data_IF_618082744082
#
_entry.id   IF_618082744082
#
_cell.length_a   1.000
_cell.length_b   1.000
_cell.length_c   1.000
_cell.angle_alpha   90.00
_cell.angle_beta   90.00
_cell.angle_gamma   90.00
#
_symmetry.space_group_name_H-M   'P 1'
#
loop_
_entity.id
_entity.type
_entity.pdbx_description
1 polymer ?
#
# COMPACT_ATOMS: atom_id res chain seq x y z
N UNK A 1 16.66 -10.58 2.12
CA UNK A 1 15.90 -9.26 1.67
C UNK A 1 15.81 -8.16 2.36
N UNK A 2 15.93 -6.90 2.35
CA UNK A 2 15.19 -5.75 3.26
C UNK A 2 13.31 -5.40 3.10
N UNK A 3 13.04 -5.07 4.13
CA UNK A 3 11.60 -4.59 4.09
C UNK A 3 11.55 -3.78 3.50
N UNK A 4 12.71 -2.60 3.65
CA UNK A 4 12.70 -0.98 3.37
C UNK A 4 11.90 -1.26 1.81
N UNK A 5 11.49 0.14 1.34
CA UNK A 5 11.16 0.36 0.04
C UNK A 5 12.70 0.55 -0.65
N UNK A 6 12.48 0.59 -2.46
CA UNK A 6 13.78 1.00 -2.70
C UNK A 6 12.68 2.45 -3.52
N UNK A 7 13.98 2.87 -4.15
CA UNK A 7 13.90 4.47 -5.19
C UNK A 7 13.97 3.57 -6.41
N UNK A 8 13.35 3.16 -6.65
CA UNK A 8 13.76 2.68 -8.60
C UNK A 8 13.90 4.07 -9.66
N UNK A 9 13.25 4.73 -9.25
CA UNK A 9 13.08 6.15 -10.50
C UNK A 9 12.97 7.18 -9.42
N UNK A 10 12.98 8.50 -10.14
CA UNK A 10 12.73 9.70 -9.25
C UNK A 10 11.13 9.70 -8.99
N UNK A 11 10.45 9.86 -7.77
CA UNK A 11 9.28 9.94 -7.94
C UNK A 11 8.33 8.73 -7.12
N UNK A 12 9.15 7.85 -7.45
CA UNK A 12 8.34 6.49 -7.21
C UNK A 12 9.28 5.36 -6.23
N UNK A 13 8.56 4.73 -5.47
CA UNK A 13 8.96 3.84 -4.26
C UNK A 13 8.20 2.32 -5.04
N UNK A 14 9.10 1.47 -4.27
CA UNK A 14 9.09 -0.03 -4.73
C UNK A 14 9.14 -1.05 -3.51
N UNK A 15 8.12 -1.52 -3.18
CA UNK A 15 8.27 -2.75 -1.73
C UNK A 15 7.85 -4.19 -2.27
N UNK A 16 8.84 -5.00 -1.94
CA UNK A 16 8.76 -6.27 -2.60
C UNK A 16 9.20 -7.24 -1.11
N UNK A 17 7.39 -7.29 -0.90
CA UNK A 17 7.53 -8.48 0.39
C UNK A 17 6.39 -9.94 -0.11
N UNK A 18 7.11 -10.50 0.71
CA UNK A 18 6.42 -11.62 1.23
C UNK A 18 5.39 -12.05 2.10
N UNK A 19 4.29 -12.45 1.74
CA UNK A 19 2.87 -12.32 2.97
C UNK A 19 2.62 -13.87 2.92
N UNK A 20 2.42 -14.31 4.48
CA UNK A 20 1.29 -15.28 4.01
C UNK A 20 0.35 -15.01 3.47
N UNK A 21 -0.37 -16.29 2.69
CA UNK A 21 -1.28 -17.26 1.88
C UNK A 21 -2.40 -17.31 2.03
N UNK A 22 -2.98 -17.89 1.12
CA UNK A 22 -3.12 -17.98 -0.28
C UNK A 22 -3.73 -16.64 -0.32
N UNK A 23 -3.69 -16.65 -2.40
CA UNK A 23 -3.28 -15.37 -2.93
C UNK A 23 -4.58 -14.58 -3.41
N UNK A 24 -5.64 -15.62 -2.59
CA UNK A 24 -6.87 -14.81 -2.51
C UNK A 24 -7.40 -14.00 -1.61
N UNK A 25 -6.74 -14.89 -0.48
CA UNK A 25 -6.99 -13.66 0.88
C UNK A 25 -6.41 -12.56 1.00
N UNK A 26 -4.90 -12.40 0.26
CA UNK A 26 -3.94 -11.21 0.10
C UNK A 26 -5.02 -10.46 -0.87
N UNK A 27 -5.67 -10.36 -2.03
CA UNK A 27 -6.35 -10.21 -2.73
C UNK A 27 -7.50 -9.43 -1.68
N UNK A 28 -8.27 -10.50 -1.29
CA UNK A 28 -9.11 -9.59 -0.88
C UNK A 28 -9.08 -8.53 0.21
N UNK A 29 -8.18 -8.42 0.96
CA UNK A 29 -7.03 -7.58 2.09
C UNK A 29 -7.13 -6.41 1.06
N UNK A 30 -6.70 -6.82 -0.32
CA UNK A 30 -6.67 -5.12 -0.98
C UNK A 30 -7.25 -4.53 -1.44
N UNK A 31 -8.89 -5.61 -1.43
CA UNK A 31 -9.60 -4.65 -2.54
C UNK A 31 -11.06 -4.83 -1.82
N UNK A 32 -11.26 -5.43 -0.40
CA UNK A 32 -12.40 -5.39 -0.03
C UNK A 32 -12.60 -4.55 0.82
N UNK A 33 -13.16 -3.22 1.05
CA UNK A 33 -13.49 -2.36 2.26
C UNK A 33 -13.47 -2.91 3.57
N UNK A 34 -14.08 -3.69 3.83
CA UNK A 34 -13.97 -3.86 5.14
C UNK A 34 -12.69 -4.57 5.82
N UNK A 35 -11.53 -5.20 4.90
CA UNK A 35 -10.51 -5.56 4.90
C UNK A 35 -9.62 -4.14 4.73
N UNK A 36 -9.36 -3.68 3.87
CA UNK A 36 -8.70 -2.58 3.68
C UNK A 36 -8.63 -1.82 4.71
N UNK A 37 -9.65 -1.50 5.08
CA UNK A 37 -9.90 -0.23 6.77
C UNK A 37 -8.83 -1.17 8.09
N UNK A 38 -8.79 -2.67 7.99
CA UNK A 38 -7.88 -3.04 8.85
C UNK A 38 -6.51 -2.82 8.83
N UNK A 39 -5.64 -2.65 7.76
CA UNK A 39 -4.40 -2.35 7.45
C UNK A 39 -3.73 -0.82 7.08
N UNK A 40 -4.68 -0.15 5.89
CA UNK A 40 -4.84 0.65 5.15
C UNK A 40 -5.67 2.10 5.50
N UNK A 41 -7.21 2.03 4.57
CA UNK A 41 -8.19 3.03 5.14
C UNK A 41 -9.03 2.53 4.93
N UNK A 42 -10.29 2.81 5.11
CA UNK A 42 -11.83 2.46 4.94
C UNK A 42 -12.41 3.51 3.82
N UNK A 43 -13.13 2.76 3.41
CA UNK A 43 -13.85 3.57 2.59
C UNK A 43 -14.90 3.12 1.26
N UNK A 44 -14.64 2.99 0.42
CA UNK A 44 -15.35 2.88 -1.57
C UNK A 44 -13.72 2.32 -2.01
N UNK A 45 -13.79 1.27 -2.77
CA UNK A 45 -13.31 0.36 -3.92
C UNK A 45 -14.13 -0.80 -4.54
N UNK A 46 -14.43 0.24 -5.68
CA UNK A 46 -15.33 -0.75 -6.83
C UNK A 46 -14.73 -1.86 -7.75
N UNK A 47 -15.22 -2.77 -7.49
CA UNK A 47 -14.15 -3.77 -8.32
C UNK A 47 -14.27 -4.15 -9.91
N UNK A 48 -14.05 -3.04 -10.30
CA UNK A 48 -13.84 -3.43 -11.96
C UNK A 48 -13.10 -1.78 -12.32
N UNK A 49 -12.47 -2.14 -13.59
CA UNK A 49 -11.94 -0.97 -14.52
C UNK A 49 -12.59 0.14 -14.45
N UNK A 50 -12.06 1.44 -14.12
CA UNK A 50 -12.51 2.49 -13.91
C UNK A 50 -13.27 2.47 -12.87
N UNK A 51 -13.44 1.52 -11.66
CA UNK A 51 -14.51 1.63 -10.26
C UNK A 51 -13.78 2.85 -9.83
N UNK A 52 -14.79 3.61 -9.25
CA UNK A 52 -14.48 4.57 -7.62
C UNK A 52 -13.71 4.24 -6.93
N UNK A 53 -12.86 4.91 -6.51
CA UNK A 53 -11.59 4.76 -5.10
C UNK A 53 -12.13 6.03 -4.25
N UNK A 54 -12.29 5.77 -3.11
CA UNK A 54 -12.46 6.57 -2.13
C UNK A 54 -12.40 6.38 -0.68
N UNK A 55 -10.87 6.81 -0.05
CA UNK A 55 -10.52 6.24 0.72
C UNK A 55 -10.42 7.22 2.21
N UNK A 56 -10.44 6.83 3.06
CA UNK A 56 -10.26 7.79 4.58
C UNK A 56 -9.26 7.08 5.10
N UNK A 57 -8.46 7.72 5.45
CA UNK A 57 -7.31 7.18 6.89
C UNK A 57 -7.92 7.42 8.13
N UNK A 58 -7.65 6.85 9.43
CA UNK A 58 -7.42 7.27 10.46
C UNK A 58 -7.34 8.59 11.23
N UNK A 59 -7.19 9.39 10.39
CA UNK A 59 -7.10 10.95 11.07
C UNK A 59 -7.58 12.05 9.37
N UNK A 60 -8.89 11.21 9.35
CA UNK A 60 -10.14 11.89 8.44
C UNK A 60 -9.08 12.12 6.82
N UNK A 61 -8.15 12.01 6.84
CA UNK A 61 -7.27 12.42 5.59
C UNK A 61 -7.73 11.18 4.54
N UNK A 62 -8.08 11.83 2.94
CA UNK A 62 -8.61 10.58 2.48
C UNK A 62 -8.04 10.84 1.07
N UNK A 63 -8.21 9.99 0.01
CA UNK A 63 -7.71 9.76 -1.04
C UNK A 63 -9.20 9.53 -2.17
N UNK A 64 -8.93 9.81 -3.56
CA UNK A 64 -9.75 10.13 -4.14
C UNK A 64 -9.28 9.11 -5.59
N UNK A 65 -9.93 8.44 -6.24
CA UNK A 65 -9.50 7.68 -7.78
C UNK A 65 -10.15 6.60 -8.21
N UNK A 66 -9.71 6.42 -9.51
CA UNK A 66 -10.15 5.31 -10.41
C UNK A 66 -9.43 3.88 -10.45
N UNK A 67 -9.80 2.79 -10.43
CA UNK A 67 -9.28 1.71 -10.71
C UNK A 67 -8.75 1.49 -12.26
N UNK A 68 -7.50 1.24 -12.59
CA UNK A 68 -6.73 1.04 -14.06
C UNK A 68 -6.71 0.09 -13.84
N UNK A 69 -6.34 -0.66 -13.17
CA UNK A 69 -5.84 -2.09 -13.52
C UNK A 69 -6.94 -3.07 -12.63
N UNK A 70 -7.68 -3.87 -12.90
CA UNK A 70 -8.22 -5.22 -12.05
C UNK A 70 -8.41 -6.25 -12.93
N UNK A 71 -7.05 -7.07 -12.36
CA UNK A 71 -7.10 -8.22 -12.54
C UNK A 71 -6.74 -9.44 -11.67
N UNK A 72 -8.02 -9.97 -11.16
CA UNK A 72 -7.45 -10.99 -9.61
C UNK A 72 -7.44 -12.11 -9.96
N UNK A 73 -6.36 -12.49 -9.27
CA UNK A 73 -6.21 -12.07 -7.89
C UNK A 73 -4.85 -11.78 -8.01
N UNK A 74 -4.27 -11.44 -8.84
CA UNK A 74 -2.76 -11.01 -9.28
C UNK A 74 -2.46 -9.55 -9.57
N UNK A 75 -3.26 -8.33 -9.99
CA UNK A 75 -2.88 -7.19 -10.17
C UNK A 75 -3.71 -6.18 -10.21
N UNK A 76 -3.66 -5.34 -9.35
CA UNK A 76 -4.44 -3.78 -9.11
C UNK A 76 -3.48 -2.68 -9.24
N UNK A 77 -4.41 -2.09 -9.84
CA UNK A 77 -3.77 -0.51 -9.60
C UNK A 77 -4.80 0.71 -9.67
N UNK A 78 -4.32 1.60 -8.97
CA UNK A 78 -5.57 2.24 -8.87
C UNK A 78 -4.43 3.99 -9.20
N UNK A 79 -5.41 5.15 -9.13
CA UNK A 79 -5.31 6.71 -9.19
C UNK A 79 -5.43 7.24 -7.55
N UNK A 80 -4.51 7.20 -7.31
CA UNK A 80 -4.35 7.91 -6.20
C UNK A 80 -4.06 9.56 -5.86
N UNK A 81 -5.26 10.23 -5.82
CA UNK A 81 -5.42 11.52 -5.73
C UNK A 81 -5.67 12.07 -4.18
N UNK A 82 -4.72 12.74 -3.65
CA UNK A 82 -5.35 13.84 -2.55
C UNK A 82 -4.41 14.98 -2.72
N UNK A 83 -5.06 15.98 -2.20
CA UNK A 83 -5.57 17.34 -2.67
C UNK A 83 -5.24 17.70 -4.24
N UNK A 84 -4.18 18.58 -4.65
CA UNK A 84 -4.01 18.71 -5.78
C UNK A 84 -3.19 17.32 -6.48
N UNK A 85 -3.00 16.84 -5.73
CA UNK A 85 -1.69 15.70 -6.72
C UNK A 85 -2.11 14.47 -7.35
N UNK A 86 -2.42 13.83 -8.05
CA UNK A 86 -2.38 12.38 -8.46
C UNK A 86 -1.25 11.55 -8.41
N UNK A 87 -1.37 10.73 -8.20
CA UNK A 87 -0.02 9.46 -8.90
C UNK A 87 -0.75 8.15 -8.94
N UNK A 88 0.07 6.99 -9.22
CA UNK A 88 -0.34 5.80 -9.74
C UNK A 88 -0.03 4.50 -8.83
N UNK A 89 -0.85 3.83 -7.71
CA UNK A 89 -0.22 2.50 -6.69
C UNK A 89 -0.40 1.57 -7.85
N UNK A 90 0.17 0.29 -7.78
CA UNK A 90 0.08 -0.37 -8.59
C UNK A 90 0.42 -2.04 -7.41
N UNK A 91 -0.22 -2.69 -7.03
CA UNK A 91 0.51 -3.84 -6.57
C UNK A 91 -0.16 -5.02 -7.74
N UNK A 92 0.90 -5.95 -7.58
CA UNK A 92 1.11 -7.20 -8.28
C UNK A 92 1.75 -8.47 -7.56
N UNK A 93 0.35 -9.39 -7.22
CA UNK A 93 0.74 -11.01 -6.66
C UNK A 93 1.26 -12.02 -7.24
N UNK A 94 2.22 -12.73 -6.50
CA UNK A 94 2.44 -13.87 -7.68
C UNK A 94 2.77 -15.09 -6.26
N UNK A 95 2.23 -16.16 -6.33
CA UNK A 95 1.85 -17.21 -5.43
C UNK A 95 3.61 -17.91 -5.45
N UNK A 96 3.73 -17.97 -4.13
CA UNK A 96 5.45 -18.84 -3.98
C UNK A 96 5.20 -19.93 -3.28
N UNK A 97 6.33 -20.36 -3.13
CA UNK A 97 6.28 -21.70 -2.35
C UNK A 97 5.70 -21.32 -0.56
N UNK A 98 5.76 -22.73 -0.33
CA UNK A 98 5.03 -22.86 0.97
C UNK A 98 3.93 -21.69 1.28
N UNK A 99 3.06 -21.84 0.57
CA UNK A 99 1.52 -20.88 0.84
C UNK A 99 2.03 -19.48 1.05
N UNK A 100 3.14 -19.15 0.35
CA UNK A 100 3.50 -17.27 0.37
C UNK A 100 3.06 -16.68 -0.42
N UNK A 101 3.15 -15.33 -0.30
CA UNK A 101 2.68 -14.70 -1.74
C UNK A 101 3.59 -13.37 -1.75
N UNK A 102 3.85 -13.47 -2.91
CA UNK A 102 4.96 -12.12 -3.06
C UNK A 102 3.75 -10.60 -3.57
N UNK A 103 4.49 -9.78 -2.63
CA UNK A 103 3.52 -8.59 -3.22
C UNK A 103 4.57 -7.68 -3.50
N UNK A 104 4.40 -7.20 -4.75
CA UNK A 104 5.76 -5.99 -5.03
C UNK A 104 4.17 -4.81 -5.20
N UNK A 105 4.84 -3.66 -4.66
CA UNK A 105 3.93 -2.51 -4.85
C UNK A 105 4.88 -1.57 -5.50
N UNK A 106 4.51 -0.84 -6.34
CA UNK A 106 5.13 0.11 -6.57
C UNK A 106 4.01 1.74 -6.53
N UNK A 107 5.04 2.31 -6.36
CA UNK A 107 4.00 3.59 -6.26
C UNK A 107 4.86 4.73 -6.84
N UNK A 108 4.09 5.18 -7.95
CA UNK A 108 5.02 6.20 -8.79
C UNK A 108 3.96 7.86 -9.20
N UNK A 109 5.11 8.73 -9.85
CA UNK A 109 4.33 9.68 -9.65
C UNK A 109 4.07 10.43 -9.09
N UNK A 110 4.98 10.38 -7.68
CA UNK A 110 4.52 11.02 -6.57
C UNK A 110 4.48 12.41 -6.56
N UNK A 111 3.66 13.06 -5.85
CA UNK A 111 4.06 14.14 -5.94
C UNK A 111 6.03 14.97 -5.30
N UNK A 112 6.34 15.95 -5.79
CA UNK A 112 7.92 16.53 -5.79
C UNK A 112 8.09 16.59 -4.30
N UNK A 113 9.09 15.85 -3.91
CA UNK A 113 9.72 15.87 -2.33
C UNK A 113 8.57 14.79 -0.83
N UNK A 114 8.36 14.30 -2.17
CA UNK A 114 7.31 13.39 -1.18
C UNK A 114 7.61 11.66 -0.89
N UNK A 115 8.76 11.27 -1.77
CA UNK A 115 9.05 10.00 -1.76
C UNK A 115 9.08 9.10 -0.86
N UNK A 116 10.02 10.10 0.35
CA UNK A 116 9.76 9.62 1.46
C UNK A 116 8.78 9.26 2.69
N UNK A 117 7.96 10.27 2.38
CA UNK A 117 6.96 10.19 3.17
C UNK A 117 5.88 8.69 2.27
N UNK A 118 6.21 8.81 1.88
CA UNK A 118 5.19 7.88 1.16
C UNK A 118 6.11 6.29 1.48
N UNK A 119 7.14 6.20 1.48
CA UNK A 119 8.09 5.47 1.49
C UNK A 119 8.07 4.90 2.80
N UNK A 120 8.10 5.64 4.27
CA UNK A 120 7.56 5.58 5.38
C UNK A 120 6.17 5.41 5.50
N UNK A 121 5.21 5.88 4.77
CA UNK A 121 3.81 4.95 5.25
C UNK A 121 3.77 4.30 4.72
N UNK A 122 4.54 3.78 3.40
CA UNK A 122 3.50 2.24 2.73
C UNK A 122 4.52 1.39 3.63
N UNK A 123 5.88 1.13 4.07
CA UNK A 123 6.67 0.56 5.01
C UNK A 123 5.90 -0.14 6.46
N UNK A 124 5.24 0.94 7.00
CA UNK A 124 4.39 0.48 7.85
C UNK A 124 3.24 0.05 7.80
N UNK A 125 2.33 0.46 6.57
CA UNK A 125 0.99 0.04 6.29
C UNK A 125 1.19 -1.84 5.89
N UNK A 126 2.52 -1.90 5.16
CA UNK A 126 2.74 -3.26 4.86
C UNK A 126 3.17 -4.72 5.75
N UNK A 127 3.54 -3.42 7.32
CA UNK A 127 3.95 -3.95 8.43
C UNK A 127 2.62 -4.60 8.84
N UNK A 128 1.62 -4.31 9.09
CA UNK A 128 0.89 -4.27 9.28
C UNK A 128 -0.49 -5.27 8.92
N UNK A 129 -0.46 -4.72 7.78
CA UNK A 129 -1.06 -6.09 6.38
C UNK A 129 -0.39 -7.62 6.26
N UNK A 130 0.65 -7.26 6.39
CA UNK A 130 1.46 -9.16 7.53
C UNK A 130 1.47 -9.55 8.59
N UNK A 131 0.93 -8.69 9.74
CA UNK A 131 0.20 -9.13 10.71
C UNK A 131 -1.19 -9.61 10.79
N UNK A 132 -1.79 -8.27 10.12
CA UNK A 132 -2.98 -8.94 9.90
C UNK A 132 -3.25 -10.30 9.26
N UNK A 133 -2.84 -10.14 8.50
CA UNK A 133 -2.50 -11.72 7.82
C UNK A 133 -1.97 -12.45 8.64
N UNK A 134 -1.60 -12.31 8.97
CA UNK A 134 -0.84 -13.68 10.56
C UNK A 134 -1.31 -13.67 11.42
N UNK A 135 -1.79 -12.80 12.09
CA UNK A 135 -2.82 -12.67 13.48
C UNK A 135 -4.24 -12.49 13.81
N UNK A 136 -4.66 -12.12 12.44
CA UNK A 136 -6.06 -11.36 12.67
C UNK A 136 -6.57 -10.55 13.06
N UNK A 137 -4.94 -9.37 13.09
CA UNK A 137 -5.53 -8.34 14.41
C UNK A 137 -5.18 -7.18 13.72
N UNK A 138 -6.58 -6.19 13.72
CA UNK A 138 -5.91 -5.07 12.96
C UNK A 138 -5.12 -4.09 13.91
N UNK A 139 -4.55 -2.93 12.98
CA UNK A 139 -3.99 -1.70 13.98
C UNK A 139 -4.40 -0.68 13.75
N UNK A 140 -4.64 0.07 15.06
CA UNK A 140 -5.73 1.55 14.82
C UNK A 140 -4.35 2.61 14.13
N UNK A 141 -5.15 3.94 13.68
CA UNK A 141 -4.08 4.39 12.61
C UNK A 141 -2.37 5.02 13.68
N UNK A 142 -3.20 5.23 15.32
CA UNK A 142 -2.05 6.22 15.70
C UNK A 142 -0.79 4.97 16.02
N UNK A 143 -0.82 3.68 16.02
CA UNK A 143 -0.06 2.71 15.98
C UNK A 143 0.74 2.99 14.97
N UNK A 144 0.12 3.18 13.38
CA UNK A 144 0.71 3.26 12.30
C UNK A 144 1.31 4.54 12.04
N UNK A 145 1.21 5.78 12.77
CA UNK A 145 1.83 6.96 13.08
C UNK A 145 3.41 6.83 13.80
N UNK A 146 3.04 6.17 14.76
CA UNK A 146 4.16 6.06 15.24
C UNK A 146 5.60 5.26 14.67
N UNK A 147 5.16 4.35 14.16
CA UNK A 147 6.19 3.69 13.32
C UNK A 147 6.29 4.52 11.90
N UNK A 148 5.72 5.15 11.54
CA UNK A 148 5.46 6.30 10.56
C UNK A 148 7.05 7.06 10.57
N UNK A 149 6.49 7.44 11.49
CA UNK A 149 7.66 8.91 12.21
C UNK A 149 8.84 7.74 12.88
N UNK A 150 9.20 6.67 13.52
CA UNK A 150 10.10 6.18 13.48
C UNK A 150 10.61 5.98 12.21
N UNK A 151 10.37 5.66 11.03
CA UNK A 151 11.47 5.60 10.05
C UNK A 151 10.94 6.75 8.67
N UNK A 152 10.70 7.30 9.94
CA UNK A 152 10.67 8.78 8.17
C UNK A 152 12.04 9.37 7.99
N UNK A 153 12.99 9.54 9.33
CA UNK A 153 14.24 9.75 9.03
C UNK A 153 15.18 8.90 7.95
N UNK A 154 15.09 7.61 8.12
CA UNK A 154 15.74 6.44 6.99
C UNK A 154 15.33 6.79 5.52
N UNK A 155 14.21 7.01 5.45
CA UNK A 155 13.68 7.29 3.97
C UNK A 155 14.04 8.63 3.47
N UNK A 156 14.26 9.51 4.36
CA UNK A 156 14.86 11.00 4.26
C UNK A 156 16.02 10.73 3.56
N UNK A 157 16.68 9.95 4.14
CA UNK A 157 18.05 9.53 3.93
C UNK A 157 18.24 9.38 2.25
N UNK A 158 17.84 7.63 2.08
CA UNK A 158 17.76 7.45 1.21
C UNK A 158 16.64 7.65 -0.08
N UNK A 159 16.01 9.02 0.10
CA UNK A 159 15.54 9.84 -0.94
C UNK A 159 16.77 10.60 -1.23
N UNK A 160 17.66 10.98 -0.73
CA UNK A 160 18.30 12.35 -1.12
C UNK A 160 19.64 11.35 -1.79
N UNK A 161 19.47 9.92 -1.87
CA UNK A 161 20.78 9.73 -2.99
C UNK A 161 20.07 9.20 -3.95
#
# INVERSE_FOLDING_TARGET
MSDFGQYPAARTVRFDRLLPGPIERVWDHLTRPELLAGWLAGGVLEGRPGGQVALTFGNEHGLSGEVVTWEPPRRLAYIWREADAESLVNFDLTPEAAGQVRLVLTHMSLPAGEAASFGAGWHSHLDILARVLAEGEPIDFEAHMAVYHRLRPDYDVRAAD
#
